data_IF_136525067601
#
_entry.id   IF_136525067601
#
_cell.length_a   1.000
_cell.length_b   1.000
_cell.length_c   1.000
_cell.angle_alpha   90.00
_cell.angle_beta   90.00
_cell.angle_gamma   90.00
#
_symmetry.space_group_name_H-M   'P 1'
#
loop_
_entity.id
_entity.type
_entity.pdbx_description
1 polymer ?
#
# COMPACT_ATOMS: atom_id res chain seq x y z
N UNK A 1 8.72 -1.81 -16.01
CA UNK A 1 8.19 -2.43 -14.22
C UNK A 1 8.81 -1.69 -13.60
N UNK A 2 7.91 -1.44 -12.34
CA UNK A 2 7.60 -0.07 -11.32
C UNK A 2 7.46 -1.00 -10.27
N UNK A 3 8.38 -0.67 -8.94
CA UNK A 3 7.86 -1.51 -8.01
C UNK A 3 7.63 -0.14 -6.73
N UNK A 4 6.77 -0.11 -5.94
CA UNK A 4 6.66 0.36 -4.46
C UNK A 4 7.45 0.25 -3.21
N UNK A 5 8.14 0.66 -2.82
CA UNK A 5 8.81 0.31 -1.97
C UNK A 5 8.36 1.04 -0.44
N UNK A 6 7.49 0.78 0.44
CA UNK A 6 6.96 1.14 1.93
C UNK A 6 7.70 0.71 3.22
N UNK A 7 8.38 1.91 3.35
CA UNK A 7 9.03 1.95 4.45
C UNK A 7 9.13 1.61 5.87
N UNK A 8 7.56 2.96 6.59
CA UNK A 8 7.30 2.94 7.23
C UNK A 8 6.54 1.66 8.01
N UNK A 9 7.21 0.67 8.16
CA UNK A 9 6.46 -0.65 8.62
C UNK A 9 6.58 -0.89 10.17
N UNK A 10 5.27 -1.19 11.07
CA UNK A 10 5.94 -1.55 12.63
C UNK A 10 7.10 -2.64 12.70
N UNK A 11 7.72 -2.46 13.67
CA UNK A 11 8.71 -3.52 13.29
C UNK A 11 8.52 -4.86 14.40
N UNK A 12 7.23 -4.83 14.77
CA UNK A 12 6.30 -6.12 15.34
C UNK A 12 6.02 -6.95 14.14
N UNK A 13 6.38 -6.50 13.05
CA UNK A 13 5.22 -7.24 11.40
C UNK A 13 6.88 -7.17 10.74
N UNK A 14 7.06 -8.72 11.27
CA UNK A 14 7.98 -9.38 10.43
C UNK A 14 9.10 -9.10 10.32
N UNK A 15 9.64 -8.08 11.79
CA UNK A 15 10.59 -7.08 11.96
C UNK A 15 11.17 -6.03 11.35
N UNK A 16 9.68 -5.63 10.84
CA UNK A 16 9.72 -3.83 10.17
C UNK A 16 10.11 -4.09 8.56
N UNK A 17 10.50 -5.10 8.02
CA UNK A 17 10.42 -5.04 6.69
C UNK A 17 9.85 -4.55 5.51
N UNK A 18 10.32 -3.77 4.50
CA UNK A 18 8.98 -2.91 3.72
C UNK A 18 8.61 -3.86 2.96
N UNK A 19 6.96 -2.85 2.84
CA UNK A 19 6.22 -4.05 1.72
C UNK A 19 6.98 -3.41 0.50
N UNK A 20 7.17 -4.29 -0.67
CA UNK A 20 7.61 -3.78 -2.13
C UNK A 20 6.16 -4.57 -2.92
N UNK A 21 5.48 -3.75 -3.41
CA UNK A 21 4.53 -3.71 -4.43
C UNK A 21 4.99 -3.61 -5.95
N UNK A 22 4.29 -5.04 -6.86
CA UNK A 22 4.98 -4.68 -8.67
C UNK A 22 3.66 -3.93 -8.82
N UNK A 23 3.67 -2.55 -9.43
CA UNK A 23 3.00 -1.64 -9.47
C UNK A 23 2.36 -1.59 -10.63
N UNK A 24 2.76 -2.77 -12.05
CA UNK A 24 2.47 -3.73 -13.01
C UNK A 24 1.12 -4.33 -12.64
N UNK A 25 0.98 -4.77 -11.38
CA UNK A 25 -0.02 -6.08 -11.00
C UNK A 25 -1.65 -4.74 -10.10
N UNK A 26 -1.01 -3.55 -10.16
CA UNK A 26 -1.79 -2.84 -9.01
C UNK A 26 -2.88 -2.12 -9.83
N UNK A 27 -4.09 -2.27 -9.85
CA UNK A 27 -4.59 -1.13 -10.67
C UNK A 27 -5.61 0.17 -9.82
N UNK A 28 -5.41 -0.27 -8.33
CA UNK A 28 -5.81 1.04 -7.63
C UNK A 28 -5.42 0.72 -6.28
N UNK A 29 -4.83 1.96 -5.26
CA UNK A 29 -5.07 1.97 -4.39
C UNK A 29 -6.54 2.93 -3.48
N UNK A 30 -7.21 2.50 -2.30
CA UNK A 30 -7.94 2.75 -1.96
C UNK A 30 -8.80 2.88 -0.12
N UNK A 31 -8.36 4.35 0.00
CA UNK A 31 -9.01 4.26 1.47
C UNK A 31 -9.97 3.93 1.87
N UNK A 32 -9.70 2.87 3.09
CA UNK A 32 -10.75 1.78 3.71
C UNK A 32 -11.06 2.36 5.16
N UNK A 33 -12.02 3.63 5.74
CA UNK A 33 -12.10 4.21 6.66
C UNK A 33 -10.51 4.30 7.71
N UNK A 34 -10.61 4.32 8.66
CA UNK A 34 -9.13 3.78 9.80
C UNK A 34 -8.75 2.86 9.70
N UNK A 35 -8.98 2.13 8.59
CA UNK A 35 -8.84 0.31 8.65
C UNK A 35 -7.10 0.30 7.71
N UNK A 36 -6.83 0.78 7.04
CA UNK A 36 -5.90 1.56 6.31
C UNK A 36 -6.24 0.96 4.73
N UNK A 37 -5.43 0.77 3.45
CA UNK A 37 -5.61 0.80 2.29
C UNK A 37 -6.10 -0.26 1.28
N UNK A 38 -7.06 -0.40 1.03
CA UNK A 38 -7.82 -1.48 -0.32
C UNK A 38 -6.60 -1.13 -0.74
N UNK A 39 -6.47 -2.18 -1.33
CA UNK A 39 -5.09 -2.46 -2.99
C UNK A 39 -5.76 -3.58 -4.07
N UNK A 40 -5.84 -3.01 -4.91
CA UNK A 40 -7.06 -3.71 -6.10
C UNK A 40 -5.96 -3.95 -7.05
N UNK A 41 -5.69 -5.56 -7.07
CA UNK A 41 -4.88 -6.05 -8.48
C UNK A 41 -5.38 -6.90 -8.96
N UNK A 42 -4.94 -6.79 -10.32
CA UNK A 42 -5.01 -7.82 -11.12
C UNK A 42 -4.49 -9.21 -10.92
N UNK A 43 -5.71 -9.83 -11.22
CA UNK A 43 -5.66 -11.52 -10.96
C UNK A 43 -4.40 -12.31 -11.68
N UNK A 44 -3.38 -12.97 -11.41
CA UNK A 44 -2.13 -13.74 -11.79
C UNK A 44 -2.83 -14.98 -12.44
N UNK A 45 -3.78 -15.02 -12.65
CA UNK A 45 -4.54 -16.40 -13.43
C UNK A 45 -5.57 -16.17 -14.61
N UNK A 46 -5.81 -14.42 -14.15
CA UNK A 46 -6.45 -13.97 -15.48
C UNK A 46 -8.25 -13.65 -15.02
N UNK A 47 -8.63 -14.21 -13.46
CA UNK A 47 -9.73 -14.26 -13.39
C UNK A 47 -10.35 -13.40 -12.74
N UNK A 48 -10.06 -12.29 -12.91
CA UNK A 48 -10.56 -10.99 -12.71
C UNK A 48 -9.62 -10.23 -11.27
N UNK A 49 -10.29 -9.28 -10.44
CA UNK A 49 -9.66 -8.96 -9.54
C UNK A 49 -9.38 -9.15 -8.35
N UNK A 50 -8.20 -9.18 -7.68
CA UNK A 50 -7.87 -9.38 -6.37
C UNK A 50 -7.92 -8.16 -5.66
N UNK A 51 -8.05 -8.61 -4.33
CA UNK A 51 -7.72 -7.72 -3.19
C UNK A 51 -6.49 -7.95 -2.42
N UNK A 52 -5.82 -6.50 -1.88
CA UNK A 52 -5.01 -7.21 -0.97
C UNK A 52 -5.21 -5.70 0.22
N UNK A 53 -4.67 -5.74 0.84
CA UNK A 53 -4.44 -4.91 2.38
C UNK A 53 -3.46 -4.46 2.83
N UNK A 54 -3.29 -3.35 2.88
CA UNK A 54 -2.29 -2.28 3.51
C UNK A 54 -3.15 -2.10 5.44
N UNK A 55 -2.52 -3.15 6.38
CA UNK A 55 -3.14 -2.51 7.69
C UNK A 55 -2.77 -1.46 7.84
N UNK A 56 -3.00 -0.40 9.08
CA UNK A 56 -2.22 0.49 9.77
C UNK A 56 -2.88 -0.09 11.23
N UNK A 57 -2.58 1.24 11.77
CA UNK A 57 -2.91 0.95 13.88
C UNK A 57 -4.03 1.41 13.53
N UNK A 58 -5.49 0.95 13.64
CA UNK A 58 -6.60 1.58 13.85
C UNK A 58 -6.74 2.19 14.88
N UNK A 59 -6.42 1.97 15.96
CA UNK A 59 -6.74 2.47 17.29
C UNK A 59 -6.05 4.03 17.32
N UNK A 60 -4.76 4.37 16.69
CA UNK A 60 -4.33 5.35 16.77
C UNK A 60 -3.96 6.07 15.81
N UNK A 61 -5.10 5.89 14.36
CA UNK A 61 -4.87 6.43 13.47
C UNK A 61 -6.71 6.96 12.91
N UNK A 62 -6.73 7.49 12.07
CA UNK A 62 -8.19 8.44 12.03
C UNK A 62 -8.44 8.38 10.64
N UNK A 63 -9.81 8.10 10.05
CA UNK A 63 -10.16 8.31 8.59
C UNK A 63 -9.20 9.16 7.61
N UNK A 64 -9.10 10.34 7.91
CA UNK A 64 -8.84 11.60 7.30
C UNK A 64 -6.99 11.28 7.05
N UNK A 65 -6.48 10.53 8.36
CA UNK A 65 -4.89 10.13 7.60
C UNK A 65 -4.97 8.73 6.94
N UNK A 66 -6.08 8.25 7.12
CA UNK A 66 -5.94 6.74 5.52
C UNK A 66 -6.05 7.34 4.52
N UNK A 67 -7.11 8.36 4.26
CA UNK A 67 -7.20 9.30 3.35
C UNK A 67 -5.99 9.98 2.59
N UNK A 68 -5.18 10.83 3.48
CA UNK A 68 -3.72 11.19 3.39
C UNK A 68 -2.98 10.08 3.39
N UNK A 69 -2.86 9.46 3.75
CA UNK A 69 -1.98 8.14 3.03
C UNK A 69 -2.58 7.74 1.50
N UNK A 70 -3.22 7.90 1.16
CA UNK A 70 -3.70 6.81 -0.04
C UNK A 70 -3.07 8.29 -1.08
N UNK A 71 -3.43 9.57 -0.44
CA UNK A 71 -3.04 10.64 -1.85
C UNK A 71 -1.64 10.78 -1.81
N UNK A 72 -0.49 10.04 -0.41
CA UNK A 72 0.83 10.47 -0.41
C UNK A 72 1.29 9.23 -0.95
N UNK A 73 0.86 7.87 -1.54
CA UNK A 73 1.15 7.34 -2.39
C UNK A 73 1.12 7.29 -3.60
N UNK A 74 -0.35 7.39 -4.10
CA UNK A 74 -0.92 8.46 -5.33
C UNK A 74 0.15 8.98 -6.06
N UNK A 75 0.34 10.03 -5.13
CA UNK A 75 1.50 11.05 -5.84
C UNK A 75 2.50 11.18 -5.77
N UNK A 76 2.88 9.91 -5.20
CA UNK A 76 4.25 9.77 -5.06
C UNK A 76 4.37 8.78 -6.42
N UNK A 77 3.77 7.87 -6.72
CA UNK A 77 3.25 6.76 -7.69
C UNK A 77 3.15 7.98 -9.21
N UNK A 78 2.57 9.16 -9.44
CA UNK A 78 2.45 10.00 -10.31
C UNK A 78 3.30 10.54 -10.60
N UNK A 79 4.07 11.24 -9.87
CA UNK A 79 5.52 12.15 -9.86
C UNK A 79 6.75 11.30 -10.27
N UNK A 80 7.06 9.85 -10.34
CA UNK A 80 7.80 9.21 -10.50
C UNK A 80 7.74 8.28 -12.08
N UNK A 81 8.79 8.42 -12.57
CA UNK A 81 8.91 7.43 -14.03
C UNK A 81 8.46 6.30 -13.47
N UNK A 82 8.49 5.96 -15.08
CA UNK A 82 8.09 4.27 -15.59
C UNK A 82 9.15 3.49 -15.36
N UNK A 83 9.22 2.31 -14.69
CA UNK A 83 10.55 1.64 -14.37
C UNK A 83 11.18 1.59 -13.51
N UNK A 84 10.39 2.36 -12.14
CA UNK A 84 11.23 3.32 -11.09
C UNK A 84 11.13 2.14 -9.74
N UNK A 85 12.39 1.64 -9.13
CA UNK A 85 11.49 1.81 -7.81
C UNK A 85 11.74 2.79 -7.54
N UNK A 86 10.13 3.06 -6.55
CA UNK A 86 9.99 4.39 -5.57
C UNK A 86 9.91 4.01 -4.48
N UNK A 87 10.89 4.44 -3.51
CA UNK A 87 10.97 4.29 -1.70
C UNK A 87 10.10 5.34 -1.41
N UNK A 88 8.91 4.98 -0.56
CA UNK A 88 8.29 5.99 0.14
C UNK A 88 8.20 5.43 1.90
N UNK A 89 8.68 6.77 2.25
CA UNK A 89 8.49 6.36 3.87
C UNK A 89 7.09 7.36 4.79
N UNK A 90 6.11 6.32 4.40
CA UNK A 90 4.59 7.12 4.70
C UNK A 90 4.69 7.33 6.16
N UNK A 91 3.85 8.80 6.35
CA UNK A 91 3.99 9.51 7.53
C UNK A 91 2.86 7.90 8.76
N UNK A 92 2.14 7.72 8.03
CA UNK A 92 1.19 6.85 9.14
C UNK A 92 1.82 5.21 8.77
N UNK A 93 2.47 4.85 10.13
CA UNK A 93 2.78 3.29 10.11
C UNK A 93 2.11 2.45 9.91
N UNK A 94 2.85 1.38 9.33
CA UNK A 94 1.78 0.30 8.61
C UNK A 94 1.68 -0.64 9.62
N UNK A 95 1.19 -1.25 9.63
CA UNK A 95 1.08 -2.51 10.59
C UNK A 95 0.94 -4.46 10.08
N UNK A 96 0.81 -4.11 8.68
CA UNK A 96 0.29 -5.24 7.92
C UNK A 96 0.21 -5.47 6.66
N UNK A 97 0.00 -6.42 6.35
CA UNK A 97 -0.29 -6.65 4.76
C UNK A 97 -0.54 -7.84 4.26
N UNK A 98 -1.24 -8.10 3.66
CA UNK A 98 -2.27 -9.12 3.18
C UNK A 98 -2.81 -8.83 1.84
N UNK A 99 -2.57 -10.02 0.98
CA UNK A 99 -3.54 -10.65 -0.14
C UNK A 99 -4.86 -11.12 -0.09
N UNK A 100 -5.74 -10.60 -0.12
CA UNK A 100 -7.21 -11.37 -0.74
C UNK A 100 -7.02 -12.18 -1.15
N UNK A 101 -7.65 -13.39 -1.49
CA UNK A 101 -7.93 -14.39 -2.62
C UNK A 101 -9.21 -14.58 -2.39
#
# INVERSE_FOLDING_TARGET
MSYLKLTNVDPSYKGGAPFVLNLDYILQFKANSNFGITVLTTASTGQGVMEGFISVDSGNTTAEEVTALQKQIDDAITASPGGSVIKLFTKTKLTGFSLGI
#
